data_IF_700997853925
#
_entry.id   IF_700997853925
#
_cell.length_a   1.000
_cell.length_b   1.000
_cell.length_c   1.000
_cell.angle_alpha   90.00
_cell.angle_beta   90.00
_cell.angle_gamma   90.00
#
_symmetry.space_group_name_H-M   'P 1'
#
loop_
_entity.id
_entity.type
_entity.pdbx_description
1 polymer ?
#
# COMPACT_ATOMS: atom_id res chain seq x y z
N UNK A 1 55.65 46.63 27.20
CA UNK A 1 55.41 47.04 25.76
C UNK A 1 56.11 46.11 25.21
N UNK A 2 55.05 44.87 24.69
CA UNK A 2 55.61 44.23 23.65
C UNK A 2 55.50 44.44 22.58
N UNK A 3 57.04 44.77 21.67
CA UNK A 3 57.33 45.12 20.65
C UNK A 3 56.82 44.51 19.45
N UNK A 4 55.88 43.76 19.48
CA UNK A 4 55.25 42.91 18.50
C UNK A 4 53.52 42.98 17.99
N UNK A 5 52.72 44.04 19.22
CA UNK A 5 51.64 44.45 18.86
C UNK A 5 51.51 44.85 17.58
N UNK A 6 51.40 45.10 16.31
CA UNK A 6 51.12 45.05 15.61
C UNK A 6 49.28 45.79 14.94
N UNK A 7 48.98 46.86 15.31
CA UNK A 7 47.23 46.47 15.51
C UNK A 7 46.62 46.50 13.94
N UNK A 8 47.20 47.15 12.96
CA UNK A 8 47.10 46.96 11.21
C UNK A 8 47.03 45.37 10.90
N UNK A 9 47.74 44.46 11.76
CA UNK A 9 48.17 42.96 11.18
C UNK A 9 46.38 42.68 11.76
N UNK A 10 46.06 42.83 13.40
CA UNK A 10 45.37 42.25 13.55
C UNK A 10 43.88 42.91 13.03
N UNK A 11 43.60 44.03 12.82
CA UNK A 11 42.68 44.30 11.49
C UNK A 11 42.52 43.68 10.73
N UNK A 12 43.82 43.27 9.81
CA UNK A 12 43.47 42.94 8.70
C UNK A 12 42.95 41.53 8.82
N UNK A 13 43.30 40.84 9.84
CA UNK A 13 42.37 39.44 10.06
C UNK A 13 41.71 39.34 10.09
N UNK A 14 40.82 40.15 11.41
CA UNK A 14 39.41 40.23 11.23
C UNK A 14 38.69 40.29 10.39
N UNK A 15 39.01 40.90 9.44
CA UNK A 15 38.41 41.64 8.66
C UNK A 15 38.44 40.16 7.60
N UNK A 16 39.32 39.51 7.44
CA UNK A 16 39.32 38.39 6.29
C UNK A 16 38.43 37.15 6.91
N UNK A 17 38.21 37.15 8.39
CA UNK A 17 37.43 36.20 9.17
C UNK A 17 36.10 36.29 8.57
N UNK A 18 35.56 37.60 8.82
CA UNK A 18 34.40 37.69 8.42
C UNK A 18 33.69 37.86 6.83
N UNK A 19 34.80 38.11 6.26
CA UNK A 19 35.11 37.59 4.54
C UNK A 19 34.41 36.07 4.43
N UNK A 20 35.68 35.41 5.28
CA UNK A 20 35.31 33.81 5.01
C UNK A 20 33.73 33.33 5.49
N UNK A 21 33.44 33.94 6.83
CA UNK A 21 31.94 33.59 7.57
C UNK A 21 30.73 33.75 6.28
N UNK A 22 30.94 35.43 5.37
CA UNK A 22 29.73 35.70 4.55
C UNK A 22 30.14 35.01 3.61
N UNK A 23 31.16 34.26 3.28
CA UNK A 23 31.31 33.46 1.80
C UNK A 23 30.71 32.10 2.13
N UNK A 24 30.96 31.33 3.55
CA UNK A 24 30.63 30.75 3.81
C UNK A 24 28.86 30.12 4.09
N UNK A 25 28.71 31.60 4.84
CA UNK A 25 26.96 31.87 4.45
C UNK A 25 26.43 32.02 3.88
N UNK A 26 26.74 32.49 2.98
CA UNK A 26 25.86 32.30 1.46
C UNK A 26 26.07 31.13 0.68
N UNK A 27 26.91 30.53 1.23
CA UNK A 27 27.28 28.67 0.20
C UNK A 27 25.99 27.88 1.21
N UNK A 28 26.11 28.17 2.65
CA UNK A 28 25.06 27.07 3.31
C UNK A 28 23.85 27.53 2.73
N UNK A 29 23.36 28.96 2.49
CA UNK A 29 22.40 28.89 2.51
C UNK A 29 21.69 28.93 0.82
N UNK A 30 22.16 29.34 0.11
CA UNK A 30 22.22 28.71 -1.29
C UNK A 30 22.06 26.75 -1.61
N UNK A 31 22.94 26.48 -0.83
CA UNK A 31 23.03 24.71 -0.78
C UNK A 31 21.64 24.63 0.15
N UNK A 32 21.20 25.46 1.06
CA UNK A 32 19.92 24.42 1.50
C UNK A 32 18.54 24.94 0.83
N UNK A 33 18.75 26.00 0.39
CA UNK A 33 17.67 26.30 -0.61
C UNK A 33 17.64 25.63 -2.07
N UNK A 34 18.61 25.18 -2.30
CA UNK A 34 18.69 24.25 -3.31
C UNK A 34 18.17 22.26 -2.96
N UNK A 35 18.77 21.80 -1.99
CA UNK A 35 18.42 20.82 -1.82
C UNK A 35 16.90 21.04 -1.21
N UNK A 36 16.31 22.03 -0.84
CA UNK A 36 14.76 22.21 -0.34
C UNK A 36 13.93 22.39 -1.78
N UNK A 37 14.03 22.80 -2.57
CA UNK A 37 13.82 22.46 -3.96
C UNK A 37 13.73 21.40 -4.92
N UNK A 38 14.81 21.12 -4.83
CA UNK A 38 15.15 19.05 -5.20
C UNK A 38 14.27 18.22 -4.36
N UNK A 39 13.76 18.59 -3.00
CA UNK A 39 13.07 17.83 -2.71
C UNK A 39 11.86 17.83 -2.25
N UNK A 40 11.31 19.18 -3.06
CA UNK A 40 9.87 19.25 -3.29
C UNK A 40 9.48 18.79 -4.47
N UNK A 41 10.66 19.16 -5.49
CA UNK A 41 10.58 18.59 -7.34
C UNK A 41 9.97 17.17 -6.97
N UNK A 42 11.14 16.87 -6.15
CA UNK A 42 11.02 15.11 -6.07
C UNK A 42 9.83 14.74 -5.49
N UNK A 43 9.54 15.41 -4.35
CA UNK A 43 8.01 14.86 -3.64
C UNK A 43 6.88 14.51 -4.66
N UNK A 44 6.76 16.09 -5.34
CA UNK A 44 5.47 16.27 -6.08
C UNK A 44 5.60 15.86 -7.41
N UNK A 45 6.98 14.80 -7.61
CA UNK A 45 7.22 13.82 -9.02
C UNK A 45 7.03 12.74 -8.13
N UNK A 46 7.20 12.15 -7.19
CA UNK A 46 7.03 10.95 -6.37
C UNK A 46 5.61 10.77 -5.77
N UNK A 47 4.87 12.02 -5.55
CA UNK A 47 3.18 11.83 -5.49
C UNK A 47 2.69 11.44 -6.54
N UNK A 48 2.72 12.39 -7.59
CA UNK A 48 2.35 12.20 -9.19
C UNK A 48 2.23 10.86 -9.71
N UNK A 49 3.82 10.02 -9.32
CA UNK A 49 3.78 8.86 -9.80
C UNK A 49 3.17 7.38 -8.61
N UNK A 50 2.80 7.80 -7.38
CA UNK A 50 2.03 6.96 -7.09
C UNK A 50 0.43 7.42 -7.40
N UNK A 51 -0.05 8.62 -7.39
CA UNK A 51 -1.03 8.72 -8.01
C UNK A 51 -1.85 8.11 -9.25
N UNK A 52 -1.11 7.69 -10.24
CA UNK A 52 -0.74 7.64 -11.54
C UNK A 52 -0.40 5.80 -11.57
N UNK A 53 0.08 5.37 -10.56
CA UNK A 53 0.24 4.30 -10.28
C UNK A 53 -1.22 3.32 -10.06
N UNK A 54 -1.97 4.15 -8.89
CA UNK A 54 -2.98 4.04 -8.31
C UNK A 54 -3.97 3.91 -8.86
N UNK A 55 -4.11 4.86 -9.87
CA UNK A 55 -5.17 5.40 -10.74
C UNK A 55 -5.50 3.66 -12.23
N UNK A 56 -3.67 3.65 -12.41
CA UNK A 56 -3.76 2.32 -12.93
C UNK A 56 -4.22 0.84 -12.53
N UNK A 57 -4.59 1.45 -11.35
CA UNK A 57 -5.10 -0.53 -10.75
C UNK A 57 -6.89 -0.10 -10.60
N UNK A 58 -6.86 1.09 -10.10
CA UNK A 58 -8.44 1.48 -10.36
C UNK A 58 -9.39 1.64 -11.45
N UNK A 59 -8.44 1.90 -12.22
CA UNK A 59 -9.61 2.04 -13.69
C UNK A 59 -10.00 0.63 -14.25
N UNK A 60 -8.91 -0.82 -14.70
CA UNK A 60 -9.44 -1.73 -14.56
C UNK A 60 -10.26 -2.28 -13.80
N UNK A 61 -9.94 -1.94 -12.64
CA UNK A 61 -11.57 -2.65 -11.21
C UNK A 61 -12.42 -2.16 -11.79
N UNK A 62 -12.62 -0.76 -12.03
CA UNK A 62 -13.93 -0.18 -12.20
C UNK A 62 -14.59 -0.58 -13.08
N UNK A 63 -13.61 -0.87 -14.46
CA UNK A 63 -14.35 -1.85 -15.72
C UNK A 63 -14.28 -2.82 -15.58
N UNK A 64 -13.94 -3.75 -14.70
CA UNK A 64 -14.65 -4.97 -14.32
C UNK A 64 -15.90 -4.47 -13.65
N UNK A 65 -15.98 -3.85 -12.51
CA UNK A 65 -17.51 -3.87 -11.57
C UNK A 65 -18.51 -3.25 -12.45
N UNK A 66 -18.04 -2.44 -13.58
CA UNK A 66 -19.35 -2.36 -14.21
C UNK A 66 -19.81 -2.81 -15.18
N UNK A 67 -18.47 -4.08 -15.82
CA UNK A 67 -19.28 -5.48 -16.63
C UNK A 67 -19.93 -6.29 -15.68
N UNK A 68 -19.54 -6.06 -14.42
CA UNK A 68 -20.10 -7.46 -13.36
C UNK A 68 -21.71 -6.71 -12.93
N UNK A 69 -21.89 -5.35 -13.59
CA UNK A 69 -23.37 -5.10 -12.92
C UNK A 69 -23.13 -4.41 -11.39
N UNK A 70 -22.07 -4.02 -11.07
CA UNK A 70 -22.10 -3.45 -9.78
C UNK A 70 -22.36 -1.70 -9.74
N UNK A 71 -23.70 -1.34 -9.03
CA UNK A 71 -24.12 -0.57 -8.93
C UNK A 71 -23.64 0.65 -8.44
N UNK A 72 -22.17 0.81 -7.57
CA UNK A 72 -21.35 1.78 -7.12
C UNK A 72 -19.66 1.93 -7.69
N UNK A 73 -19.46 1.20 -8.71
CA UNK A 73 -18.38 0.55 -9.46
C UNK A 73 -17.44 2.02 -9.53
N UNK A 74 -17.97 3.10 -8.94
CA UNK A 74 -17.09 4.38 -8.44
C UNK A 74 -16.14 4.34 -7.10
N UNK A 75 -16.38 3.07 -6.41
CA UNK A 75 -15.84 2.82 -5.28
C UNK A 75 -14.49 2.17 -5.79
N UNK A 76 -13.88 1.89 -6.97
CA UNK A 76 -12.77 1.76 -7.03
C UNK A 76 -11.76 2.48 -7.09
N UNK A 77 -12.00 3.90 -7.12
CA UNK A 77 -10.85 5.16 -6.99
C UNK A 77 -10.62 5.24 -5.54
N UNK A 78 -11.54 5.13 -4.36
CA UNK A 78 -11.23 5.27 -3.01
C UNK A 78 -9.97 3.86 -2.63
N UNK A 79 -9.33 3.68 -1.29
CA UNK A 79 -8.07 2.90 -1.21
C UNK A 79 -8.64 1.87 -0.49
N UNK A 80 -9.44 2.14 0.52
CA UNK A 80 -10.34 1.19 1.23
C UNK A 80 -11.42 0.33 0.43
N UNK A 81 -12.17 1.02 -0.38
CA UNK A 81 -13.46 0.16 -1.19
C UNK A 81 -12.67 -0.39 -2.42
N UNK A 82 -11.18 0.47 -2.76
CA UNK A 82 -11.04 -0.81 -3.65
C UNK A 82 -10.54 -2.24 -3.66
N UNK A 83 -9.99 -2.14 -2.03
CA UNK A 83 -9.69 -3.53 -1.80
C UNK A 83 -10.78 -4.21 -1.47
N UNK A 84 -12.32 -3.43 -1.15
CA UNK A 84 -13.18 -3.96 -0.50
C UNK A 84 -14.11 -4.64 -2.36
N UNK A 85 -13.90 -3.83 -3.10
CA UNK A 85 -14.32 -4.18 -4.46
C UNK A 85 -13.67 -5.44 -5.05
N UNK A 86 -12.37 -5.16 -4.98
CA UNK A 86 -11.72 -6.48 -5.38
C UNK A 86 -11.74 -7.94 -4.91
N UNK A 87 -12.34 -7.72 -3.53
CA UNK A 87 -12.86 -8.74 -2.42
C UNK A 87 -14.40 -9.65 -3.25
N UNK A 88 -15.64 -8.40 -3.32
CA UNK A 88 -16.68 -8.77 -3.65
C UNK A 88 -17.10 -9.18 -5.26
N UNK A 89 -16.07 -8.77 -5.78
CA UNK A 89 -16.18 -9.19 -7.70
C UNK A 89 -16.27 -10.52 -7.89
N UNK A 90 -15.48 -11.10 -7.38
CA UNK A 90 -15.70 -12.62 -7.54
C UNK A 90 -17.04 -13.40 -6.75
N UNK A 91 -17.76 -13.67 -7.49
CA UNK A 91 -19.13 -14.46 -6.95
C UNK A 91 -18.61 -16.09 -6.92
N UNK A 92 -17.49 -16.31 -5.78
CA UNK A 92 -17.65 -17.40 -5.54
C UNK A 92 -17.26 -17.57 -4.20
N UNK A 93 -17.52 -18.50 -3.96
CA UNK A 93 -17.29 -18.67 -1.89
C UNK A 93 -16.22 -18.57 -2.04
N UNK A 94 -15.77 -17.43 -0.80
CA UNK A 94 -14.43 -17.22 0.03
C UNK A 94 -14.13 -18.61 0.67
N UNK A 95 -13.00 -19.23 -0.17
CA UNK A 95 -12.11 -20.24 0.77
C UNK A 95 -10.64 -20.04 0.60
N UNK A 96 -10.31 -20.31 1.95
CA UNK A 96 -8.82 -20.36 2.44
C UNK A 96 -8.62 -21.93 2.81
N UNK A 97 -7.44 -22.72 1.79
CA UNK A 97 -7.25 -24.01 1.93
C UNK A 97 -7.96 -25.03 2.63
N UNK A 98 -9.39 -24.51 2.55
CA UNK A 98 -10.45 -24.96 3.15
C UNK A 98 -10.88 -25.04 4.77
N UNK A 99 -10.05 -24.22 5.23
CA UNK A 99 -9.94 -23.92 6.43
C UNK A 99 -10.86 -22.82 6.93
N UNK A 100 -10.84 -21.64 5.89
CA UNK A 100 -11.88 -20.74 6.22
C UNK A 100 -12.94 -20.70 4.92
N UNK A 101 -14.12 -20.62 5.03
CA UNK A 101 -15.20 -20.74 4.53
C UNK A 101 -16.14 -19.93 3.96
N UNK A 102 -16.61 -19.55 3.58
CA UNK A 102 -17.75 -18.29 3.61
C UNK A 102 -18.42 -18.04 2.11
N UNK A 103 -19.76 -17.97 2.61
CA UNK A 103 -20.70 -17.70 1.13
C UNK A 103 -20.94 -15.70 1.24
N UNK A 104 -20.54 -15.46 2.18
CA UNK A 104 -20.62 -13.96 2.62
C UNK A 104 -19.42 -13.42 2.43
N UNK A 105 -19.12 -12.83 1.40
CA UNK A 105 -17.84 -11.65 0.74
C UNK A 105 -17.87 -10.73 1.39
N UNK A 106 -18.79 -10.40 1.30
CA UNK A 106 -19.00 -8.67 2.27
C UNK A 106 -18.36 -8.88 3.57
N UNK A 107 -18.62 -9.72 4.20
CA UNK A 107 -18.52 -9.79 5.73
C UNK A 107 -16.72 -10.45 5.69
N UNK A 108 -16.45 -10.60 5.03
CA UNK A 108 -14.89 -11.83 4.69
C UNK A 108 -14.04 -10.20 4.11
N UNK A 109 -14.72 -9.67 3.13
CA UNK A 109 -13.97 -7.73 3.04
C UNK A 109 -13.68 -7.02 3.82
N UNK A 110 -14.78 -7.30 4.95
CA UNK A 110 -15.09 -6.30 6.03
C UNK A 110 -14.25 -6.66 7.43
N UNK A 111 -13.96 -8.25 7.45
CA UNK A 111 -12.81 -8.94 8.27
C UNK A 111 -11.26 -8.67 8.08
N UNK A 112 -11.40 -8.07 6.58
CA UNK A 112 -9.66 -7.92 6.04
C UNK A 112 -9.64 -6.34 6.26
N UNK A 113 -10.53 -5.67 6.15
CA UNK A 113 -10.14 -4.27 6.33
C UNK A 113 -10.29 -3.94 7.76
N UNK A 114 -10.80 -5.04 8.58
CA UNK A 114 -10.87 -4.45 9.83
C UNK A 114 -9.32 -5.02 9.87
N UNK A 115 -8.90 -6.16 9.77
CA UNK A 115 -7.04 -6.94 10.08
C UNK A 115 -6.23 -5.75 9.24
N UNK A 116 -6.71 -5.44 8.28
CA UNK A 116 -5.48 -3.99 8.18
C UNK A 116 -5.36 -2.92 8.80
N UNK A 117 -6.61 -2.21 9.20
CA UNK A 117 -6.84 -0.78 9.64
C UNK A 117 -6.73 -1.26 11.23
N UNK A 118 -6.98 -2.17 12.11
CA UNK A 118 -6.65 -2.39 13.23
C UNK A 118 -5.75 -2.94 13.95
N UNK A 119 -5.55 -4.60 13.04
CA UNK A 119 -4.43 -5.09 13.44
C UNK A 119 -3.15 -5.01 13.98
N UNK A 120 -2.63 -4.09 13.65
CA UNK A 120 -1.34 -3.62 14.30
C UNK A 120 -1.43 -2.62 15.75
N UNK A 121 -2.70 -2.30 15.51
CA UNK A 121 -2.91 -1.54 16.57
C UNK A 121 -3.38 -2.51 17.91
N UNK A 122 -3.97 -3.22 17.67
CA UNK A 122 -4.82 -4.35 18.44
C UNK A 122 -3.36 -5.34 19.16
N UNK A 123 -2.79 -4.98 17.95
CA UNK A 123 -1.25 -6.25 18.86
C UNK A 123 -0.46 -5.51 19.26
N UNK A 124 -0.41 -3.73 19.13
CA UNK A 124 0.47 -3.27 19.63
C UNK A 124 0.03 -2.76 21.40
N UNK A 125 -1.51 -2.71 21.58
CA UNK A 125 -1.75 -2.64 22.78
C UNK A 125 -1.52 -4.15 23.94
N UNK A 126 -1.84 -5.43 23.02
CA UNK A 126 -2.00 -6.76 23.38
C UNK A 126 0.18 -6.83 23.83
N UNK A 127 0.81 -6.25 23.54
CA UNK A 127 2.51 -6.31 23.38
C UNK A 127 2.66 -5.41 24.61
N UNK A 128 2.24 -4.18 24.62
CA UNK A 128 2.29 -3.19 25.46
C UNK A 128 1.58 -3.96 27.21
N UNK A 129 0.55 -5.00 27.39
CA UNK A 129 0.46 -5.25 28.38
C UNK A 129 1.37 -6.32 29.16
N UNK A 130 1.93 -7.07 27.92
CA UNK A 130 2.56 -8.00 28.00
C UNK A 130 4.10 -7.99 28.58
N UNK A 131 4.13 -6.31 28.16
CA UNK A 131 5.78 -6.01 28.60
C UNK A 131 6.40 -6.04 30.03
N UNK A 132 5.51 -5.96 30.80
CA UNK A 132 6.22 -6.36 32.04
C UNK A 132 6.82 -7.90 32.35
N UNK A 133 6.26 -9.31 31.57
CA UNK A 133 6.86 -10.55 31.67
C UNK A 133 8.09 -10.61 30.60
N UNK A 134 8.97 -10.30 31.42
CA UNK A 134 10.38 -11.03 30.72
C UNK A 134 10.37 -12.17 29.56
N UNK A 135 10.54 -11.20 28.54
CA UNK A 135 10.25 -12.35 27.17
C UNK A 135 9.14 -12.73 26.55
N UNK A 136 8.03 -12.72 27.39
CA UNK A 136 7.08 -12.94 26.83
C UNK A 136 6.35 -11.68 25.86
N UNK A 137 6.32 -10.59 25.92
CA UNK A 137 6.26 -9.20 25.25
C UNK A 137 6.91 -9.69 24.28
N UNK A 138 8.28 -9.95 23.94
CA UNK A 138 8.91 -10.21 23.20
C UNK A 138 8.64 -11.18 22.20
N UNK A 139 8.24 -12.18 22.50
CA UNK A 139 7.47 -13.36 21.99
C UNK A 139 6.08 -13.09 20.89
N UNK A 140 5.38 -11.80 21.98
CA UNK A 140 4.11 -12.39 21.40
C UNK A 140 3.92 -10.69 20.08
N UNK A 141 5.15 -9.87 20.65
CA UNK A 141 5.26 -9.44 19.14
C UNK A 141 6.00 -9.22 17.89
N UNK A 142 6.96 -10.55 18.38
CA UNK A 142 7.24 -11.45 16.88
C UNK A 142 6.26 -12.79 16.61
N UNK A 143 5.72 -13.35 17.40
CA UNK A 143 4.93 -14.45 16.83
C UNK A 143 3.60 -14.03 16.16
N UNK A 144 3.24 -12.85 17.01
CA UNK A 144 1.74 -12.20 16.43
C UNK A 144 1.96 -10.94 15.57
N UNK A 145 2.74 -10.78 15.30
CA UNK A 145 3.42 -9.39 13.85
C UNK A 145 3.30 -10.69 12.90
N UNK A 146 4.08 -11.63 12.83
CA UNK A 146 4.23 -12.83 11.94
C UNK A 146 2.87 -13.27 11.84
N UNK A 147 2.02 -13.94 12.59
CA UNK A 147 0.83 -14.17 12.18
C UNK A 147 -0.25 -13.40 11.71
N UNK A 148 -0.10 -12.31 12.35
CA UNK A 148 -1.08 -11.15 11.66
C UNK A 148 -0.17 -11.22 10.21
N UNK A 149 0.83 -10.60 9.74
CA UNK A 149 0.78 -10.07 8.65
C UNK A 149 0.98 -11.71 7.34
N UNK A 150 0.82 -12.71 8.23
CA UNK A 150 0.80 -13.83 7.61
C UNK A 150 -0.94 -14.09 7.07
N UNK A 151 -1.71 -13.68 8.09
CA UNK A 151 -3.15 -13.70 7.87
C UNK A 151 -3.52 -12.81 6.77
N UNK A 152 -3.10 -11.61 6.57
CA UNK A 152 -2.75 -10.53 6.36
C UNK A 152 -2.71 -10.88 4.16
N UNK A 153 -1.97 -11.55 4.26
CA UNK A 153 -1.30 -12.06 3.15
C UNK A 153 -1.97 -13.30 2.22
N UNK A 154 -2.50 -13.76 3.15
CA UNK A 154 -3.68 -15.27 3.29
C UNK A 154 -4.69 -14.71 2.30
N UNK A 155 -5.37 -13.62 3.28
CA UNK A 155 -6.30 -12.82 2.52
C UNK A 155 -6.46 -12.40 1.28
N UNK A 156 -5.31 -11.49 0.83
CA UNK A 156 -4.81 -10.81 -0.22
C UNK A 156 -4.70 -11.45 -1.61
N UNK A 157 -3.95 -12.45 -1.31
CA UNK A 157 -3.67 -13.84 -1.97
C UNK A 157 -4.46 -14.38 -2.96
N UNK A 158 -5.92 -14.76 -1.77
CA UNK A 158 -6.99 -15.46 -1.80
C UNK A 158 -8.17 -14.40 -2.78
N UNK A 159 -7.97 -12.85 -2.33
CA UNK A 159 -8.60 -12.07 -2.99
C UNK A 159 -8.07 -12.07 -4.80
N UNK A 160 -6.75 -11.66 -4.77
CA UNK A 160 -6.12 -11.91 -6.18
C UNK A 160 -6.36 -13.28 -7.38
N UNK A 161 -6.12 -14.26 -6.32
CA UNK A 161 -6.70 -15.02 -6.91
C UNK A 161 -8.17 -15.41 -7.69
N UNK A 162 -9.00 -15.33 -6.93
CA UNK A 162 -10.70 -15.26 -7.09
C UNK A 162 -11.03 -14.53 -8.17
N UNK A 163 -10.23 -13.17 -8.19
CA UNK A 163 -10.79 -12.47 -9.16
C UNK A 163 -9.61 -12.60 -10.69
N UNK A 164 -8.48 -13.03 -10.58
CA UNK A 164 -8.05 -13.33 -12.26
C UNK A 164 -8.58 -14.49 -12.50
N UNK A 165 -9.39 -15.55 -11.62
CA UNK A 165 -9.92 -16.62 -11.95
C UNK A 165 -11.52 -16.44 -12.66
N UNK A 166 -12.00 -15.20 -12.24
CA UNK A 166 -13.24 -14.71 -12.58
C UNK A 166 -13.12 -13.73 -13.65
N UNK A 167 -12.35 -12.98 -14.47
CA UNK A 167 -12.11 -12.64 -15.60
C UNK A 167 -11.07 -13.04 -16.07
N UNK A 168 -10.83 -14.30 -16.14
CA UNK A 168 -10.16 -14.77 -17.77
C UNK A 168 -8.69 -15.54 -17.88
N UNK A 169 -8.30 -15.66 -16.66
CA UNK A 169 -6.76 -15.73 -16.47
C UNK A 169 -6.73 -17.21 -15.74
N UNK A 170 -7.54 -18.47 -15.58
CA UNK A 170 -7.31 -19.81 -15.11
C UNK A 170 -6.07 -20.33 -15.03
N UNK A 171 -5.35 -20.20 -15.99
CA UNK A 171 -4.28 -20.99 -15.57
C UNK A 171 -2.93 -20.80 -15.21
N UNK A 172 -2.95 -19.32 -15.25
CA UNK A 172 -2.19 -18.25 -14.42
C UNK A 172 -2.28 -17.66 -13.27
N UNK A 173 -3.73 -17.74 -12.66
CA UNK A 173 -4.52 -17.05 -11.52
C UNK A 173 -3.62 -17.50 -10.20
N UNK A 174 -3.25 -18.44 -10.33
CA UNK A 174 -2.30 -19.21 -8.91
C UNK A 174 -0.99 -18.78 -8.81
N UNK A 175 -0.49 -18.98 -10.01
CA UNK A 175 0.98 -18.42 -9.87
C UNK A 175 1.22 -16.44 -9.42
N UNK A 176 0.62 -16.20 -10.73
CA UNK A 176 0.27 -14.59 -10.55
C UNK A 176 -0.28 -14.25 -9.19
N UNK A 177 -1.72 -14.76 -8.35
CA UNK A 177 -1.33 -14.43 -7.65
C UNK A 177 -0.94 -14.34 -6.47
N UNK A 178 0.21 -15.39 -6.51
CA UNK A 178 1.17 -15.69 -4.99
C UNK A 178 2.19 -14.69 -5.67
N UNK A 179 3.04 -14.52 -6.85
CA UNK A 179 4.23 -13.17 -7.10
C UNK A 179 3.56 -11.98 -6.46
N UNK A 180 2.38 -11.83 -7.17
CA UNK A 180 1.81 -10.31 -6.89
C UNK A 180 1.75 -9.94 -5.78
N UNK A 181 2.34 -10.88 -4.37
CA UNK A 181 2.20 -10.68 -3.14
C UNK A 181 3.47 -9.93 -2.70
N UNK A 182 4.50 -10.24 -3.57
CA UNK A 182 5.80 -9.62 -3.51
C UNK A 182 5.91 -8.54 -4.94
N UNK A 183 5.45 -8.74 -6.04
CA UNK A 183 5.15 -7.98 -6.99
C UNK A 183 4.24 -7.24 -7.14
N UNK A 184 3.55 -6.09 -6.46
CA UNK A 184 2.40 -6.20 -6.67
C UNK A 184 1.75 -5.09 -7.75
N UNK A 185 2.70 -4.89 -9.05
CA UNK A 185 2.68 -3.90 -10.05
C UNK A 185 2.30 -5.17 -10.70
N UNK A 186 2.39 -6.29 -10.78
CA UNK A 186 2.44 -7.21 -11.75
C UNK A 186 0.27 -7.68 -11.57
N UNK A 187 0.03 -7.70 -10.43
CA UNK A 187 -1.29 -7.61 -10.01
C UNK A 187 -2.20 -6.99 -11.09
N UNK A 188 -1.37 -5.06 -11.03
CA UNK A 188 -2.05 -4.19 -11.58
C UNK A 188 -1.96 -4.67 -13.00
N UNK A 189 -0.95 -5.08 -13.75
CA UNK A 189 -0.90 -5.22 -15.31
C UNK A 189 -1.66 -6.33 -15.88
N UNK A 190 -1.71 -7.66 -14.76
CA UNK A 190 -2.42 -9.32 -15.44
C UNK A 190 -3.98 -8.13 -15.20
N UNK A 191 -4.57 -7.46 -14.27
CA UNK A 191 -5.84 -6.69 -14.07
C UNK A 191 -5.82 -6.07 -14.85
N UNK A 192 -5.34 -5.23 -15.54
CA UNK A 192 -5.44 -4.62 -16.83
C UNK A 192 -5.90 -5.37 -18.19
N UNK A 193 -5.26 -6.77 -17.78
CA UNK A 193 -5.73 -7.37 -19.56
C UNK A 193 -6.55 -8.09 -19.25
N UNK A 194 -6.99 -8.19 -17.78
CA UNK A 194 -8.21 -9.51 -17.39
C UNK A 194 -9.77 -8.43 -17.54
N UNK A 195 -9.13 -7.33 -17.21
CA UNK A 195 -10.77 -6.12 -17.26
C UNK A 195 -11.12 -6.12 -18.94
N UNK A 196 -10.27 -6.57 -19.56
CA UNK A 196 -11.03 -7.12 -21.16
C UNK A 196 -12.21 -8.06 -21.28
N UNK A 197 -11.81 -9.23 -20.40
CA UNK A 197 -12.82 -10.53 -20.74
C UNK A 197 -14.17 -10.21 -19.83
N UNK A 198 -15.21 -10.40 -20.06
CA UNK A 198 -16.34 -10.63 -19.50
C UNK A 198 -16.28 -11.74 -18.15
N UNK A 199 -16.81 -11.22 -17.02
CA UNK A 199 -16.55 -12.22 -15.74
C UNK A 199 -17.46 -13.79 -16.32
N UNK A 200 -16.29 -14.40 -15.34
CA UNK A 200 -17.33 -16.18 -16.16
C UNK A 200 -18.59 -16.19 -14.85
N UNK A 201 -18.53 -15.27 -14.09
CA UNK A 201 -19.72 -14.92 -12.78
C UNK A 201 -19.98 -13.71 -12.31
N UNK A 202 -20.47 -13.53 -12.11
CA UNK A 202 -21.03 -11.79 -12.64
C UNK A 202 -22.21 -11.44 -11.18
N UNK A 203 -22.54 -10.21 -10.75
CA UNK A 203 -23.70 -9.81 -10.05
C UNK A 203 -24.97 -9.37 -11.06
N UNK A 204 -25.25 -10.10 -11.74
CA UNK A 204 -26.37 -9.53 -13.11
C UNK A 204 -26.57 -10.81 -13.96
N UNK A 205 -25.77 -12.30 -13.33
CA UNK A 205 -25.77 -13.43 -14.90
C UNK A 205 -26.23 -14.85 -13.59
N UNK A 206 -26.14 -14.46 -12.12
CA UNK A 206 -26.46 -15.47 -11.17
C UNK A 206 -27.38 -15.67 -10.66
N UNK A 207 -28.33 -14.80 -10.14
CA UNK A 207 -29.70 -15.41 -9.35
C UNK A 207 -30.71 -15.67 -10.01
N UNK A 208 -30.45 -15.61 -11.92
CA UNK A 208 -31.54 -16.46 -12.58
C UNK A 208 -30.93 -17.97 -12.78
N UNK A 209 -29.50 -18.60 -12.38
CA UNK A 209 -29.31 -20.02 -12.91
C UNK A 209 -29.10 -20.64 -11.24
N UNK A 210 -29.53 -20.07 -10.02
CA UNK A 210 -29.57 -20.40 -9.00
C UNK A 210 -31.09 -20.22 -7.99
N UNK A 211 -32.10 -20.08 -8.93
CA UNK A 211 -33.39 -19.94 -8.27
C UNK A 211 -34.42 -20.87 -9.03
N UNK A 212 -33.67 -21.64 -10.11
CA UNK A 212 -34.83 -22.65 -10.49
C UNK A 212 -33.60 -24.04 -9.38
N UNK A 213 -34.07 -24.49 -8.42
CA UNK A 213 -34.25 -25.41 -7.85
C UNK A 213 -34.84 -25.66 -6.27
#
# INVERSE_FOLDING_TARGET
MDPLYNPQISQDLDSAEGILYSILGLGTLGFTGITALIALISAIVSFLITVAFYLLQSVPLFLMARKAGYKHAWMAFFPYTNDFLTFILPAREFNIFNWIKSNKRDMMALIYLGLVIFGYGALGIVTTITAPIPGLGALVASCGGFVLTFAIYMFKWRMYYDLLMTFGQKSNALWVSIVSLFVPWLFMIFTLFSCKNPPEYGVGNYYMCHQKD
#
